data_IF_669946075728
#
_entry.id   IF_669946075728
#
_cell.length_a   1.000
_cell.length_b   1.000
_cell.length_c   1.000
_cell.angle_alpha   90.00
_cell.angle_beta   90.00
_cell.angle_gamma   90.00
#
_symmetry.space_group_name_H-M   'P 1'
#
loop_
_entity.id
_entity.type
_entity.pdbx_description
1 polymer ?
#
# COMPACT_ATOMS: atom_id res chain seq x y z
N UNK A 1 -3.01 -22.14 8.63
CA UNK A 1 -4.11 -20.98 8.25
C UNK A 1 -3.57 -20.11 8.70
N UNK A 2 -4.03 -18.88 7.90
CA UNK A 2 -3.52 -17.56 7.71
C UNK A 2 -3.84 -16.77 8.32
N UNK A 3 -3.38 -15.24 8.71
CA UNK A 3 -3.52 -14.57 9.23
C UNK A 3 -4.73 -13.35 9.06
N UNK A 4 -5.75 -13.88 7.99
CA UNK A 4 -7.05 -13.04 7.64
C UNK A 4 -8.28 -14.01 8.74
N UNK A 5 -7.53 -15.22 9.67
CA UNK A 5 -9.04 -15.85 10.51
C UNK A 5 -8.87 -14.97 11.55
N UNK A 6 -7.46 -14.74 12.14
CA UNK A 6 -7.56 -13.87 13.23
C UNK A 6 -7.95 -12.15 13.42
N UNK A 7 -7.45 -11.63 12.47
CA UNK A 7 -7.63 -10.27 11.95
C UNK A 7 -8.65 -9.24 10.58
N UNK A 8 -9.22 -10.21 9.68
CA UNK A 8 -10.05 -10.14 8.71
C UNK A 8 -11.31 -11.13 9.25
N UNK A 9 -11.64 -11.21 7.79
CA UNK A 9 -13.42 -12.01 7.96
C UNK A 9 -12.71 -13.52 7.33
N UNK A 10 -11.46 -14.00 7.71
CA UNK A 10 -11.55 -15.64 7.02
C UNK A 10 -10.69 -15.92 5.44
N UNK A 11 -10.34 -16.69 5.52
CA UNK A 11 -9.66 -16.83 3.89
C UNK A 11 -10.45 -16.46 2.56
N UNK A 12 -9.94 -15.21 1.84
CA UNK A 12 -10.89 -15.09 0.84
C UNK A 12 -10.15 -15.27 -0.42
N UNK A 13 -9.42 -16.48 -0.82
CA UNK A 13 -8.77 -16.87 -1.46
C UNK A 13 -7.89 -15.60 -2.50
N UNK A 14 -6.96 -14.93 -1.75
CA UNK A 14 -6.06 -13.61 -2.55
C UNK A 14 -4.94 -14.38 -2.78
N UNK A 15 -4.45 -13.45 -3.85
CA UNK A 15 -3.12 -13.66 -4.56
C UNK A 15 -2.34 -14.10 -3.81
N UNK A 16 -1.89 -14.30 -2.85
CA UNK A 16 -0.73 -15.31 -2.11
C UNK A 16 -1.75 -16.61 -1.73
N UNK A 17 -2.63 -16.89 -2.11
CA UNK A 17 -3.20 -18.80 -2.12
C UNK A 17 -2.76 -19.29 -1.07
N UNK A 18 -2.69 -18.73 0.19
CA UNK A 18 -2.31 -19.21 1.28
C UNK A 18 -3.07 -20.59 1.61
N UNK A 19 -4.00 -21.63 1.38
CA UNK A 19 -4.29 -23.08 1.54
C UNK A 19 -3.62 -23.38 0.41
N UNK A 20 -3.42 -23.05 -0.74
CA UNK A 20 -2.19 -23.88 -1.44
C UNK A 20 -0.47 -24.07 -1.01
N UNK A 21 0.31 -22.49 -0.86
CA UNK A 21 1.14 -22.74 -0.74
C UNK A 21 1.84 -22.31 0.96
N UNK A 22 0.82 -22.35 2.03
CA UNK A 22 1.06 -21.75 3.21
C UNK A 22 0.51 -19.96 3.60
N UNK A 23 0.42 -19.62 4.80
CA UNK A 23 0.76 -18.39 5.07
C UNK A 23 2.12 -17.90 4.83
N UNK A 24 2.07 -16.74 4.32
CA UNK A 24 3.47 -15.97 4.77
C UNK A 24 4.28 -16.15 6.20
N UNK A 25 5.44 -16.24 5.74
CA UNK A 25 6.11 -16.26 6.81
C UNK A 25 7.34 -15.34 7.18
N UNK A 26 7.61 -14.40 8.42
CA UNK A 26 8.14 -12.70 8.53
C UNK A 26 9.96 -13.71 7.97
N UNK A 27 11.04 -13.32 7.84
CA UNK A 27 12.19 -13.42 7.49
C UNK A 27 13.07 -13.26 8.96
N UNK A 28 12.43 -11.47 9.46
CA UNK A 28 12.88 -10.94 10.54
C UNK A 28 12.53 -11.80 11.56
N UNK A 29 11.72 -11.83 11.79
CA UNK A 29 11.21 -13.16 12.95
C UNK A 29 11.90 -14.29 12.94
N UNK A 30 12.51 -14.83 11.80
CA UNK A 30 12.57 -16.10 11.75
C UNK A 30 14.44 -15.84 12.64
N UNK A 31 14.52 -14.85 11.88
CA UNK A 31 15.82 -14.29 12.61
C UNK A 31 15.94 -13.95 13.88
N UNK A 32 15.06 -14.32 14.47
CA UNK A 32 15.15 -13.74 16.21
C UNK A 32 14.84 -12.61 16.42
N UNK A 33 14.25 -11.68 15.49
CA UNK A 33 13.58 -10.21 16.00
C UNK A 33 12.42 -9.91 15.44
N UNK A 34 11.32 -9.16 16.42
CA UNK A 34 9.53 -8.91 16.58
C UNK A 34 9.62 -8.32 15.41
N UNK A 35 8.35 -8.43 14.31
CA UNK A 35 7.85 -7.37 14.08
C UNK A 35 6.97 -6.16 14.72
N UNK A 36 6.66 -5.49 13.83
CA UNK A 36 5.62 -4.63 14.11
C UNK A 36 4.35 -4.87 13.66
N UNK A 37 3.40 -4.75 14.49
CA UNK A 37 1.69 -4.74 13.72
C UNK A 37 0.83 -3.48 13.17
N UNK A 38 0.59 -2.71 12.44
CA UNK A 38 0.02 -1.90 12.36
C UNK A 38 -1.51 -2.15 12.80
N UNK A 39 -2.26 -1.34 13.05
CA UNK A 39 -3.79 -0.94 13.20
C UNK A 39 -4.59 -0.66 12.75
N UNK A 40 -6.32 -0.72 12.48
CA UNK A 40 -6.68 0.36 12.06
C UNK A 40 -7.75 1.15 13.23
N UNK A 41 -8.40 2.49 12.95
CA UNK A 41 -8.77 3.10 13.56
C UNK A 41 -9.92 2.76 14.95
N UNK A 42 -10.13 1.49 14.60
CA UNK A 42 -11.17 0.64 15.76
C UNK A 42 -10.06 -0.20 16.56
N UNK A 43 -8.82 0.26 16.71
CA UNK A 43 -8.18 -0.61 17.44
C UNK A 43 -7.32 -2.25 17.00
N UNK A 44 -7.93 -2.46 16.33
CA UNK A 44 -7.83 -4.39 15.48
C UNK A 44 -6.85 -3.82 14.85
N UNK A 45 -5.75 -5.03 14.61
CA UNK A 45 -4.51 -5.09 13.92
C UNK A 45 -4.60 -5.46 12.69
N UNK A 46 -4.18 -4.94 12.16
CA UNK A 46 -3.82 -5.03 10.41
C UNK A 46 -4.77 -4.47 9.55
N UNK A 47 -4.70 -3.84 8.07
CA UNK A 47 -5.47 -3.44 7.42
C UNK A 47 -6.13 -4.36 6.41
N UNK A 48 -7.21 -3.76 6.24
CA UNK A 48 -7.81 -4.59 4.69
C UNK A 48 -6.91 -3.66 3.46
N UNK A 49 -6.56 -4.86 2.19
CA UNK A 49 -6.18 -4.16 0.93
C UNK A 49 -7.77 -3.45 0.84
N UNK A 50 -7.34 -2.93 0.10
CA UNK A 50 -8.20 -1.55 -1.07
C UNK A 50 -9.06 -1.65 -2.39
N UNK A 51 -8.49 -3.12 -3.05
CA UNK A 51 -9.12 -3.38 -3.63
C UNK A 51 -9.40 -4.96 -4.28
N UNK A 52 -10.59 -4.74 -4.59
CA UNK A 52 -10.95 -6.15 -5.56
C UNK A 52 -10.65 -6.19 -7.11
N UNK A 53 -10.27 -7.57 -7.73
CA UNK A 53 -10.20 -7.49 -9.21
C UNK A 53 -11.57 -8.05 -9.55
N UNK A 54 -12.56 -7.41 -10.23
CA UNK A 54 -13.65 -7.83 -11.76
C UNK A 54 -12.74 -8.31 -13.01
N UNK A 55 -13.59 -9.83 -13.44
CA UNK A 55 -13.84 -10.38 -14.57
C UNK A 55 -14.01 -9.45 -15.77
N UNK A 56 -13.77 -8.77 -16.51
CA UNK A 56 -13.70 -7.62 -17.08
C UNK A 56 -14.72 -8.24 -17.87
N UNK A 57 -15.48 -8.89 -18.93
CA UNK A 57 -15.74 -9.85 -19.75
C UNK A 57 -17.42 -10.27 -19.11
N UNK A 58 -17.41 -9.73 -17.52
CA UNK A 58 -18.11 -10.28 -16.67
C UNK A 58 -19.47 -9.17 -16.47
N UNK A 59 -18.79 -8.15 -16.84
CA UNK A 59 -19.67 -6.85 -16.90
C UNK A 59 -20.44 -6.57 -18.51
N UNK A 60 -21.05 -5.67 -18.37
CA UNK A 60 -21.58 -5.28 -19.21
C UNK A 60 -20.90 -4.39 -20.72
N UNK A 61 -21.21 -4.55 -22.05
CA UNK A 61 -20.69 -4.40 -22.77
C UNK A 61 -20.25 -2.74 -22.86
N UNK A 62 -21.22 -2.32 -22.61
CA UNK A 62 -21.12 -0.67 -22.14
C UNK A 62 -19.93 -0.61 -21.23
N UNK A 63 -19.64 -1.17 -19.92
CA UNK A 63 -18.88 -0.60 -18.61
C UNK A 63 -17.25 -1.28 -19.27
N UNK A 64 -17.58 -2.41 -20.05
CA UNK A 64 -16.49 -3.06 -20.57
C UNK A 64 -15.59 -1.85 -21.65
N UNK A 65 -16.57 -1.21 -22.36
CA UNK A 65 -16.17 -0.09 -23.67
C UNK A 65 -15.67 1.35 -22.98
N UNK A 66 -15.88 1.12 -21.76
CA UNK A 66 -16.42 2.57 -21.02
C UNK A 66 -14.74 2.83 -20.44
N UNK A 67 -14.20 1.25 -20.32
CA UNK A 67 -13.00 0.95 -19.29
C UNK A 67 -11.85 1.03 -20.35
N UNK A 68 -12.19 0.42 -21.55
CA UNK A 68 -11.29 0.14 -22.24
C UNK A 68 -10.73 1.69 -22.95
N UNK A 69 -11.55 2.28 -22.93
CA UNK A 69 -11.76 4.01 -23.77
C UNK A 69 -11.62 4.65 -22.78
N UNK A 70 -11.73 4.93 -21.68
CA UNK A 70 -11.20 5.76 -20.33
C UNK A 70 -10.34 5.36 -19.06
N UNK A 71 -10.44 4.25 -19.29
CA UNK A 71 -9.81 3.52 -18.37
C UNK A 71 -10.09 3.70 -16.88
N UNK A 72 -11.13 4.11 -16.80
CA UNK A 72 -12.11 4.27 -15.31
C UNK A 72 -14.19 4.52 -15.92
N UNK A 73 -14.51 3.55 -15.04
CA UNK A 73 -15.86 3.56 -15.11
C UNK A 73 -16.63 3.82 -13.40
N UNK A 74 -17.30 4.69 -13.24
CA UNK A 74 -18.30 5.22 -12.16
C UNK A 74 -19.73 4.81 -12.39
N UNK A 75 -20.17 3.84 -11.41
CA UNK A 75 -21.44 3.72 -11.66
C UNK A 75 -22.29 3.64 -10.29
N UNK A 76 -23.03 4.54 -10.37
CA UNK A 76 -24.40 4.68 -9.29
C UNK A 76 -24.52 4.03 -8.92
N UNK A 77 -24.49 3.68 -7.00
CA UNK A 77 -24.88 2.85 -6.51
C UNK A 77 -26.50 2.99 -6.24
N UNK A 78 -27.52 1.58 -5.65
CA UNK A 78 -28.76 2.38 -6.00
C UNK A 78 -28.76 2.81 -3.95
N UNK A 79 -29.55 3.90 -4.01
CA UNK A 79 -29.63 4.82 -2.10
C UNK A 79 -29.43 3.52 -1.22
N UNK A 80 -30.20 2.52 -1.47
CA UNK A 80 -30.29 1.61 -0.19
C UNK A 80 -28.61 0.56 -0.12
N UNK A 81 -28.41 0.77 -0.97
CA UNK A 81 -26.68 0.04 -0.75
C UNK A 81 -25.73 1.27 -0.79
N UNK A 82 -25.76 2.32 -0.39
CA UNK A 82 -25.01 3.30 0.18
C UNK A 82 -24.15 3.21 1.40
N UNK A 83 -22.98 3.00 1.63
CA UNK A 83 -22.88 2.68 3.10
C UNK A 83 -21.19 3.52 3.23
N UNK A 84 -21.58 4.66 3.89
CA UNK A 84 -20.35 5.64 4.39
C UNK A 84 -18.97 5.39 5.24
N UNK A 85 -19.51 4.17 6.16
CA UNK A 85 -18.27 3.80 6.98
C UNK A 85 -17.91 2.92 6.37
N UNK A 86 -17.56 1.89 5.24
CA UNK A 86 -16.74 0.81 4.52
C UNK A 86 -15.76 1.39 4.06
N UNK A 87 -15.57 2.97 3.84
CA UNK A 87 -14.54 4.12 3.01
C UNK A 87 -13.44 3.69 4.48
N UNK A 88 -13.94 3.76 6.26
CA UNK A 88 -12.75 3.20 6.61
C UNK A 88 -12.28 2.57 7.18
N UNK A 89 -12.66 1.13 6.14
CA UNK A 89 -11.97 -0.12 6.24
C UNK A 89 -10.71 0.04 5.19
N UNK A 90 -10.25 0.36 4.48
CA UNK A 90 -9.63 0.97 3.46
C UNK A 90 -8.40 1.37 3.63
N UNK A 91 -7.17 0.41 3.84
CA UNK A 91 -5.54 0.64 3.74
C UNK A 91 -5.33 2.37 3.29
N UNK A 92 -6.01 2.16 2.16
CA UNK A 92 -5.57 3.81 0.82
C UNK A 92 -6.55 5.07 1.73
N UNK A 93 -6.02 5.43 2.39
CA UNK A 93 -6.85 6.47 3.20
C UNK A 93 -7.28 7.85 2.31
N UNK A 94 -6.68 7.72 1.38
CA UNK A 94 -6.17 9.05 0.30
C UNK A 94 -8.06 8.95 -0.42
N UNK A 95 -8.67 7.72 -1.07
CA UNK A 95 -9.55 7.20 -1.17
C UNK A 95 -11.07 7.49 -0.72
N UNK A 96 -10.99 7.64 0.60
CA UNK A 96 -12.17 8.00 0.99
C UNK A 96 -13.22 9.31 1.04
N UNK A 97 -13.38 9.13 0.17
CA UNK A 97 -14.33 10.46 -0.57
C UNK A 97 -16.08 9.89 -0.73
N UNK A 98 -16.89 10.67 -0.34
CA UNK A 98 -18.10 10.43 -0.48
C UNK A 98 -18.68 9.45 -2.00
N UNK A 99 -17.69 10.60 -2.95
CA UNK A 99 -17.96 9.80 -4.43
C UNK A 99 -18.00 8.30 -4.20
N UNK A 100 -16.82 7.63 -3.41
CA UNK A 100 -16.58 6.36 -3.54
C UNK A 100 -17.62 5.77 -2.61
N UNK A 101 -18.31 6.13 -1.86
CA UNK A 101 -19.78 5.83 -1.15
C UNK A 101 -20.88 5.47 -1.59
N UNK A 102 -20.45 6.45 -2.54
CA UNK A 102 -22.16 7.07 -3.65
C UNK A 102 -21.73 6.41 -4.76
N UNK A 103 -21.21 5.24 -5.62
CA UNK A 103 -20.66 4.87 -6.68
C UNK A 103 -19.64 3.71 -6.56
N UNK A 104 -19.64 2.81 -7.53
CA UNK A 104 -19.03 1.84 -7.74
C UNK A 104 -17.84 2.62 -8.54
N UNK A 105 -16.51 2.76 -8.02
CA UNK A 105 -15.42 2.94 -9.26
C UNK A 105 -14.55 1.89 -9.58
N UNK A 106 -14.37 1.48 -10.99
CA UNK A 106 -13.83 0.53 -11.42
C UNK A 106 -12.82 1.10 -12.51
N UNK A 107 -11.17 0.73 -11.89
CA UNK A 107 -10.30 1.78 -12.55
C UNK A 107 -9.72 -0.22 -13.87
N UNK A 108 -9.21 0.21 -15.29
CA UNK A 108 -8.88 -0.73 -15.84
C UNK A 108 -7.23 -0.70 -15.40
N UNK A 109 -7.07 -2.45 -15.14
CA UNK A 109 -5.66 -2.84 -15.01
C UNK A 109 -5.60 -3.96 -16.04
N UNK A 110 -6.27 -4.25 -16.64
CA UNK A 110 -6.55 -5.71 -17.26
C UNK A 110 -7.78 -6.19 -16.84
N UNK A 111 -7.81 -6.28 -15.45
CA UNK A 111 -9.16 -6.48 -14.82
C UNK A 111 -10.13 -5.07 -14.49
N UNK A 112 -11.45 -5.34 -14.12
CA UNK A 112 -12.15 -4.29 -13.86
C UNK A 112 -11.64 -4.14 -12.15
N UNK A 113 -10.67 -2.90 -11.91
CA UNK A 113 -10.26 -3.00 -10.26
C UNK A 113 -11.13 -2.45 -9.80
N UNK A 114 -12.37 -2.71 -8.74
CA UNK A 114 -12.82 -2.11 -8.05
C UNK A 114 -12.60 -1.38 -6.79
N UNK A 115 -12.74 -0.06 -6.44
CA UNK A 115 -11.98 0.87 -5.77
C UNK A 115 -12.75 0.13 -4.21
N UNK A 116 -12.99 -0.81 -3.64
CA UNK A 116 -13.85 -0.96 -2.54
C UNK A 116 -12.88 -2.02 -1.86
N UNK A 117 -12.50 -2.51 -0.74
CA UNK A 117 -11.83 -3.60 -0.34
C UNK A 117 -12.52 -4.98 -0.21
N UNK A 118 -13.96 -4.64 -0.08
CA UNK A 118 -14.90 -6.03 -0.57
C UNK A 118 -16.44 -5.84 -1.16
N UNK A 119 -16.71 -6.55 -1.62
CA UNK A 119 -18.68 -6.23 -1.77
C UNK A 119 -18.80 -7.08 -2.06
N UNK A 120 -19.86 -7.75 -1.02
CA UNK A 120 -21.02 -8.43 -1.17
C UNK A 120 -21.21 -9.06 -2.87
N UNK A 121 -21.02 -10.00 -3.13
CA UNK A 121 -21.46 -10.22 -5.01
C UNK A 121 -22.52 -10.17 -5.20
N UNK A 122 -23.75 -10.43 -4.29
CA UNK A 122 -25.16 -10.99 -4.63
C UNK A 122 -25.66 -9.16 -5.06
N UNK A 123 -24.72 -8.35 -3.79
CA UNK A 123 -25.56 -7.07 -3.57
C UNK A 123 -24.59 -6.04 -5.21
N UNK A 124 -23.48 -6.87 -5.10
CA UNK A 124 -23.04 -6.18 -6.80
C UNK A 124 -23.92 -6.49 -8.26
N UNK A 125 -24.38 -7.80 -8.29
CA UNK A 125 -25.35 -8.16 -9.44
C UNK A 125 -26.20 -7.45 -8.78
N UNK A 126 -27.08 -6.55 -8.14
CA UNK A 126 -27.95 -5.98 -8.37
C UNK A 126 -27.59 -3.88 -9.11
N UNK A 127 -26.66 -4.38 -9.11
CA UNK A 127 -26.19 -2.48 -10.09
C UNK A 127 -26.31 -3.43 -11.35
N UNK A 128 -27.15 -1.87 -12.02
CA UNK A 128 -26.67 -2.28 -13.72
C UNK A 128 -25.85 -2.41 -14.11
N UNK A 129 -25.20 -3.27 -15.23
CA UNK A 129 -24.23 -3.53 -15.96
C UNK A 129 -23.08 -4.67 -15.26
N UNK A 130 -23.64 -4.89 -13.98
CA UNK A 130 -22.71 -5.49 -12.70
C UNK A 130 -23.71 -7.03 -12.81
N UNK A 131 -24.49 -7.64 -13.25
CA UNK A 131 -25.28 -8.95 -12.65
C UNK A 131 -24.65 -9.99 -12.92
N UNK A 132 -23.84 -10.00 -13.88
CA UNK A 132 -22.86 -10.99 -13.69
C UNK A 132 -21.66 -11.08 -13.64
N UNK A 133 -21.75 -9.93 -12.50
CA UNK A 133 -19.91 -9.61 -12.34
C UNK A 133 -19.38 -11.13 -11.30
N UNK A 134 -18.06 -11.17 -12.05
CA UNK A 134 -17.25 -12.06 -11.08
C UNK A 134 -15.75 -11.97 -10.60
N UNK A 135 -15.78 -11.66 -9.32
CA UNK A 135 -14.46 -11.99 -8.55
C UNK A 135 -13.26 -12.49 -9.47
N UNK A 136 -12.45 -11.88 -9.60
CA UNK A 136 -11.11 -12.71 -10.37
C UNK A 136 -10.71 -12.46 -9.04
N UNK A 137 -10.17 -11.75 -8.57
CA UNK A 137 -8.96 -11.91 -7.43
C UNK A 137 -9.78 -10.49 -6.06
N UNK A 138 -9.81 -10.98 -4.87
CA UNK A 138 -9.46 -12.44 -4.85
C UNK A 138 -10.89 -13.36 -4.89
N UNK A 139 -10.80 -14.55 -5.03
CA UNK A 139 -11.60 -15.43 -5.45
C UNK A 139 -13.49 -15.19 -5.06
N UNK A 140 -13.02 -14.90 -3.65
CA UNK A 140 -14.21 -14.62 -2.42
C UNK A 140 -14.47 -13.35 -2.19
N UNK A 141 -14.28 -12.26 -3.22
CA UNK A 141 -14.17 -11.07 -2.85
C UNK A 141 -15.69 -10.39 -2.37
N UNK A 142 -16.74 -11.16 -2.53
CA UNK A 142 -17.63 -10.82 -1.57
C UNK A 142 -17.83 -10.77 -0.51
N UNK A 143 -16.76 -11.11 0.46
CA UNK A 143 -16.91 -11.34 2.02
C UNK A 143 -15.77 -10.55 2.70
N UNK A 144 -14.43 -10.31 1.62
CA UNK A 144 -13.42 -9.91 2.47
C UNK A 144 -12.37 -9.64 1.32
N UNK A 145 -11.25 -9.06 2.23
CA UNK A 145 -9.85 -9.04 0.88
C UNK A 145 -8.62 -9.54 2.11
N UNK A 146 -7.78 -9.80 1.29
CA UNK A 146 -6.18 -9.74 2.36
C UNK A 146 -6.02 -8.40 3.44
N UNK A 147 -5.42 -9.29 4.47
CA UNK A 147 -4.99 -8.06 5.17
C UNK A 147 -3.45 -8.02 5.53
N UNK A 148 -3.26 -6.78 5.64
CA UNK A 148 -1.94 -6.02 5.45
C UNK A 148 -1.48 -5.72 6.62
N UNK A 149 -0.02 -5.14 7.08
CA UNK A 149 0.47 -4.78 7.88
C UNK A 149 1.17 -5.08 9.21
N UNK A 150 0.75 -6.75 9.27
CA UNK A 150 0.92 -7.66 10.36
C UNK A 150 2.29 -7.72 10.62
N UNK A 151 3.20 -7.95 9.83
CA UNK A 151 4.40 -7.89 9.65
C UNK A 151 5.72 -6.59 9.06
N UNK A 152 5.64 -5.64 9.91
CA UNK A 152 6.79 -4.75 9.60
C UNK A 152 8.10 -4.64 10.57
N UNK A 153 9.08 -4.96 9.91
CA UNK A 153 10.55 -4.75 10.57
C UNK A 153 10.60 -3.77 10.72
N UNK A 154 11.18 -3.46 12.42
CA UNK A 154 11.95 -2.44 13.02
C UNK A 154 12.94 -2.33 12.08
N UNK A 155 12.99 -1.19 11.59
CA UNK A 155 14.42 -0.81 11.06
C UNK A 155 14.92 0.95 11.26
N UNK A 156 16.21 1.19 11.19
CA UNK A 156 16.57 2.48 10.90
C UNK A 156 16.74 3.06 9.71
N UNK A 157 17.26 4.33 9.81
CA UNK A 157 16.98 5.13 8.43
C UNK A 157 17.57 4.59 7.38
N UNK A 158 18.88 3.89 7.67
CA UNK A 158 19.61 3.05 5.98
C UNK A 158 18.85 2.21 5.55
N UNK A 159 17.55 1.85 6.17
CA UNK A 159 16.80 0.52 5.77
C UNK A 159 17.16 -1.14 6.44
N UNK A 160 18.35 -0.61 6.91
CA UNK A 160 18.66 -1.87 7.92
C UNK A 160 17.86 -2.64 9.30
N UNK A 161 16.97 -3.65 8.83
CA UNK A 161 16.10 -4.11 9.87
C UNK A 161 17.12 -4.39 11.53
N UNK A 162 16.65 -3.46 12.32
CA UNK A 162 17.18 -3.62 13.98
C UNK A 162 17.47 -5.07 14.64
N UNK A 163 18.48 -5.07 15.10
CA UNK A 163 19.04 -6.82 15.84
C UNK A 163 19.40 -7.45 14.89
N UNK A 164 19.24 -7.34 13.58
CA UNK A 164 20.07 -8.24 12.64
C UNK A 164 21.41 -7.49 11.58
N UNK A 165 22.36 -8.01 11.71
CA UNK A 165 23.21 -7.90 10.86
C UNK A 165 23.67 -7.40 9.57
N UNK A 166 22.70 -8.30 8.96
CA UNK A 166 23.02 -8.46 7.42
C UNK A 166 21.63 -8.50 6.54
N UNK A 167 20.44 -7.92 7.29
CA UNK A 167 19.43 -7.55 7.16
C UNK A 167 18.71 -6.47 6.69
N UNK A 168 18.26 -6.26 5.49
CA UNK A 168 18.16 -4.98 5.13
C UNK A 168 16.14 -5.06 4.25
N UNK A 169 15.65 -4.04 4.50
CA UNK A 169 13.78 -4.04 4.14
C UNK A 169 13.66 -3.01 3.12
N UNK A 170 12.31 -3.02 2.33
CA UNK A 170 12.08 -1.92 1.83
C UNK A 170 10.30 -2.28 1.14
N UNK A 171 9.56 -1.03 0.92
CA UNK A 171 8.35 -1.74 0.53
C UNK A 171 7.45 -1.70 1.75
N UNK A 172 5.79 -2.22 1.93
CA UNK A 172 5.36 -2.71 3.12
C UNK A 172 5.96 -2.96 4.31
N UNK A 173 7.25 -4.41 3.79
CA UNK A 173 7.74 -4.88 5.00
C UNK A 173 8.55 -3.19 5.83
N UNK A 174 9.27 -2.29 5.23
CA UNK A 174 10.04 -1.47 6.10
C UNK A 174 9.46 -0.10 6.48
N UNK A 175 7.75 -0.27 6.68
CA UNK A 175 7.17 0.84 7.13
C UNK A 175 5.71 0.62 6.99
N UNK A 176 4.72 1.21 7.68
CA UNK A 176 3.10 1.19 7.08
C UNK A 176 2.84 2.23 5.98
N UNK A 177 3.83 2.34 4.78
CA UNK A 177 3.62 2.95 3.48
C UNK A 177 2.69 2.07 2.68
N UNK A 178 2.22 2.79 1.86
CA UNK A 178 0.83 2.68 0.90
C UNK A 178 1.58 3.41 -0.76
N UNK A 179 2.24 2.79 -1.54
CA UNK A 179 2.26 3.62 -2.89
C UNK A 179 3.58 2.75 -3.42
N UNK A 180 3.19 2.68 -5.08
CA UNK A 180 4.82 2.44 -5.58
C UNK A 180 5.66 3.30 -5.03
N UNK A 181 5.76 4.10 -5.18
CA UNK A 181 6.91 5.63 -5.00
C UNK A 181 7.86 4.91 -3.77
N UNK A 182 7.05 4.57 -2.72
CA UNK A 182 7.71 4.49 -1.18
C UNK A 182 7.81 3.15 -0.95
N UNK A 183 7.57 2.05 -2.00
CA UNK A 183 8.28 0.87 -2.16
C UNK A 183 9.67 1.15 -2.97
N UNK A 184 9.10 1.51 -4.12
CA UNK A 184 11.01 1.99 -4.92
C UNK A 184 11.85 2.70 -4.42
N UNK A 185 11.34 3.93 -3.34
CA UNK A 185 11.51 4.51 -2.75
C UNK A 185 12.89 3.87 -1.94
N UNK A 186 11.95 2.75 -0.92
CA UNK A 186 12.54 2.38 0.37
C UNK A 186 13.26 0.99 -0.15
N UNK A 187 13.34 0.45 -0.99
CA UNK A 187 13.75 -0.76 -1.88
C UNK A 187 14.93 -0.03 -2.44
N UNK A 188 15.10 0.89 -3.20
CA UNK A 188 16.51 0.77 -4.09
C UNK A 188 17.57 1.53 -2.73
N UNK A 189 16.70 1.61 -2.10
CA UNK A 189 17.51 2.54 -0.61
C UNK A 189 18.19 1.19 0.32
N UNK A 190 17.28 0.45 0.39
CA UNK A 190 17.75 -0.66 1.01
C UNK A 190 18.86 -1.89 0.05
N UNK A 191 18.54 -1.68 -1.35
CA UNK A 191 19.25 -2.30 -2.29
C UNK A 191 20.66 -1.82 -2.45
N UNK A 192 20.84 -0.42 -2.60
CA UNK A 192 21.98 0.02 -2.42
C UNK A 192 22.58 0.31 -1.18
N UNK A 193 22.25 0.11 0.27
CA UNK A 193 23.18 0.02 1.28
C UNK A 193 23.79 -1.76 1.40
N UNK A 194 22.62 -2.53 0.61
CA UNK A 194 22.97 -4.22 0.59
C UNK A 194 24.27 -4.07 -0.35
N UNK A 195 24.40 -3.65 -1.35
CA UNK A 195 25.77 -3.20 -1.79
C UNK A 195 26.73 -2.43 -1.21
N UNK A 196 26.57 -1.48 -0.35
CA UNK A 196 27.69 -0.92 0.28
C UNK A 196 28.13 -1.95 1.19
N UNK A 197 27.30 -2.60 1.83
CA UNK A 197 27.52 -3.16 2.87
C UNK A 197 28.54 -4.57 2.76
N UNK A 198 28.19 -5.19 1.65
CA UNK A 198 28.79 -6.06 0.96
C UNK A 198 30.22 -5.80 0.73
N UNK A 199 30.89 -4.59 0.45
CA UNK A 199 31.94 -4.06 -0.13
C UNK A 199 32.63 -3.19 1.16
N UNK A 200 32.01 -3.78 2.49
CA UNK A 200 32.61 -2.32 3.59
C UNK A 200 32.50 -1.33 3.43
N UNK A 201 31.38 -0.62 3.05
CA UNK A 201 31.00 0.75 2.78
C UNK A 201 30.26 1.14 3.67
N UNK A 202 30.13 2.71 4.37
CA UNK A 202 29.22 2.92 5.39
C UNK A 202 28.29 2.72 4.47
N UNK A 203 26.86 2.72 5.28
CA UNK A 203 25.94 3.03 4.80
C UNK A 203 25.12 4.25 4.47
N UNK A 204 24.19 4.69 3.72
CA UNK A 204 23.90 5.94 3.34
C UNK A 204 22.35 6.11 3.91
N UNK A 205 21.98 7.41 4.56
CA UNK A 205 20.70 7.47 4.30
C UNK A 205 20.10 8.55 3.89
N UNK A 206 18.92 8.65 3.51
CA UNK A 206 18.27 10.04 2.66
C UNK A 206 18.05 11.16 3.86
N UNK A 207 18.86 12.04 3.16
CA UNK A 207 18.61 13.73 4.34
C UNK A 207 17.11 13.88 3.72
N UNK A 208 16.76 14.44 5.49
CA UNK A 208 15.40 15.10 5.28
C UNK A 208 15.11 16.25 4.77
N UNK A 209 16.08 16.72 3.92
CA UNK A 209 16.02 17.58 2.78
C UNK A 209 15.31 17.63 1.86
N UNK A 210 15.04 16.00 1.20
CA UNK A 210 14.13 15.46 0.27
C UNK A 210 13.00 14.55 1.19
N UNK A 211 11.77 14.93 0.46
CA UNK A 211 10.49 14.05 0.60
C UNK A 211 11.39 12.52 0.74
N UNK A 212 11.67 11.62 -0.10
CA UNK A 212 11.88 10.12 0.06
C UNK A 212 13.12 10.28 1.42
N UNK A 213 13.62 11.05 1.71
CA UNK A 213 14.35 11.00 3.35
C UNK A 213 13.50 11.34 4.87
N UNK A 214 13.21 12.32 4.63
CA UNK A 214 11.58 13.05 5.28
C UNK A 214 10.64 11.53 5.70
N UNK A 215 10.18 10.76 4.63
CA UNK A 215 9.19 9.96 4.63
C UNK A 215 9.87 9.16 5.26
N UNK A 216 10.92 8.38 5.40
CA UNK A 216 11.67 7.12 5.75
C UNK A 216 11.71 7.77 7.27
N UNK A 217 12.40 8.96 7.84
CA UNK A 217 12.95 9.18 9.02
C UNK A 217 11.10 9.41 9.50
N UNK A 218 10.54 9.94 9.31
CA UNK A 218 9.12 10.21 9.79
C UNK A 218 8.39 9.21 10.30
N UNK A 219 8.12 7.86 9.27
CA UNK A 219 7.66 7.13 9.47
C UNK A 219 8.11 5.63 10.47
N UNK A 220 9.82 6.03 10.93
CA UNK A 220 10.10 5.72 12.14
C UNK A 220 10.12 6.31 13.02
N UNK A 221 9.78 7.11 13.19
CA UNK A 221 9.61 7.55 14.81
C UNK A 221 8.09 7.73 14.79
N UNK A 222 7.08 7.96 13.67
CA UNK A 222 6.00 7.23 14.06
C UNK A 222 5.02 6.04 14.76
N UNK A 223 5.92 5.02 13.83
CA UNK A 223 6.11 3.68 14.44
C UNK A 223 6.31 3.63 15.67
N UNK A 224 6.67 4.41 16.73
CA UNK A 224 7.05 4.34 18.45
C UNK A 224 5.68 4.80 19.00
N UNK A 225 4.50 5.47 18.02
CA UNK A 225 3.62 5.72 18.69
C UNK A 225 2.00 4.94 18.70
N UNK A 226 1.11 5.02 19.41
CA UNK A 226 0.09 4.42 19.27
C UNK A 226 -0.55 5.25 17.67
N UNK A 227 -0.42 6.18 17.91
CA UNK A 227 -1.22 6.95 16.75
C UNK A 227 -0.86 6.85 15.49
N UNK A 228 0.66 6.38 15.43
CA UNK A 228 1.34 6.60 14.41
C UNK A 228 0.97 4.79 13.79
N UNK A 229 0.86 3.98 14.77
CA UNK A 229 0.31 2.82 14.11
C UNK A 229 -1.15 2.30 13.34
N UNK A 230 -2.01 3.23 13.89
CA UNK A 230 -2.86 3.92 12.88
C UNK A 230 -2.63 4.14 11.86
N UNK A 231 -1.92 4.83 11.54
CA UNK A 231 -1.77 5.89 10.26
C UNK A 231 -1.17 5.15 8.75
N UNK A 232 -1.45 5.34 7.61
CA UNK A 232 -0.36 4.64 6.61
C UNK A 232 0.52 5.94 5.49
N UNK A 233 1.49 5.82 5.56
CA UNK A 233 2.23 6.92 4.87
C UNK A 233 2.45 6.79 3.26
N UNK A 234 2.01 7.92 2.93
CA UNK A 234 2.24 8.13 1.85
C UNK A 234 2.73 9.14 0.73
N UNK A 235 3.24 9.76 -0.41
CA UNK A 235 3.40 10.73 -1.27
C UNK A 235 2.28 11.44 -1.72
N UNK A 236 1.63 9.90 -1.76
CA UNK A 236 0.32 10.77 -2.44
C UNK A 236 -1.40 10.82 -2.25
N UNK A 237 -1.20 11.47 -0.70
CA UNK A 237 -2.28 12.30 0.01
C UNK A 237 -1.97 11.76 2.00
N UNK A 238 -2.66 12.38 2.69
CA UNK A 238 -3.28 11.91 3.64
C UNK A 238 -1.78 12.64 4.57
N UNK A 239 -1.80 12.26 6.01
CA UNK A 239 -1.16 13.20 6.71
C UNK A 239 0.18 13.06 6.18
N UNK A 240 0.93 12.59 5.28
CA UNK A 240 2.18 12.75 5.55
C UNK A 240 2.00 13.63 3.97
N UNK A 241 1.48 13.49 2.85
CA UNK A 241 1.11 14.52 2.06
C UNK A 241 1.05 16.09 2.41
N UNK A 242 -0.03 16.40 3.76
CA UNK A 242 0.18 17.49 4.17
C UNK A 242 1.47 17.86 5.03
N UNK A 243 2.20 16.92 5.57
CA UNK A 243 3.92 17.29 5.85
C UNK A 243 4.58 18.02 5.35
N UNK A 244 4.63 16.86 3.74
CA UNK A 244 5.39 17.51 2.73
C UNK A 244 5.17 18.66 2.30
N UNK A 245 4.15 19.77 2.03
CA UNK A 245 3.58 20.85 1.79
C UNK A 245 4.00 21.41 3.03
N UNK A 246 3.53 21.55 4.07
CA UNK A 246 4.54 22.28 5.16
C UNK A 246 5.41 22.32 5.55
N UNK A 247 6.46 21.03 5.39
CA UNK A 247 7.87 21.37 5.28
C UNK A 247 8.56 21.84 3.59
N UNK A 248 7.70 22.20 2.68
CA UNK A 248 7.80 22.72 1.13
C UNK A 248 8.65 21.79 0.95
N UNK A 249 8.23 20.35 0.89
CA UNK A 249 8.71 19.29 0.29
C UNK A 249 8.13 18.60 -1.33
N UNK A 250 6.90 19.46 -1.24
CA UNK A 250 6.35 18.71 -2.34
C UNK A 250 6.27 19.97 -3.07
N UNK A 251 6.64 19.49 -4.64
CA UNK A 251 6.87 20.07 -6.08
C UNK A 251 6.31 19.70 -7.15
N UNK A 252 5.67 20.41 -8.32
CA UNK A 252 6.06 19.60 -9.44
C UNK A 252 7.03 19.48 -10.54
N UNK A 253 7.61 20.52 -10.25
CA UNK A 253 8.35 21.39 -10.84
C UNK A 253 9.61 20.59 -10.53
N UNK A 254 9.88 20.10 -12.22
CA UNK A 254 11.33 19.02 -12.13
C UNK A 254 12.81 19.91 -11.67
N UNK A 255 12.89 21.13 -12.05
CA UNK A 255 14.37 22.10 -11.72
C UNK A 255 14.26 21.99 -10.25
N UNK A 256 13.05 22.51 -9.58
CA UNK A 256 13.21 22.50 -7.89
C UNK A 256 13.41 21.22 -7.41
N UNK A 257 12.92 20.45 -7.69
CA UNK A 257 13.09 18.47 -7.33
C UNK A 257 14.27 18.26 -7.83
N UNK A 258 15.39 18.83 -9.30
CA UNK A 258 16.79 18.62 -9.44
C UNK A 258 17.45 19.42 -8.33
N UNK A 259 16.98 20.44 -8.53
CA UNK A 259 18.32 21.59 -7.91
C UNK A 259 18.47 20.96 -6.28
N UNK A 260 17.22 20.62 -5.70
CA UNK A 260 17.40 19.80 -4.40
C UNK A 260 18.02 18.87 -4.07
N UNK A 261 17.38 17.40 -4.93
CA UNK A 261 18.62 16.61 -5.01
C UNK A 261 20.27 16.79 -5.25
N UNK A 262 20.45 17.72 -6.07
CA UNK A 262 22.25 18.86 -6.32
C UNK A 262 22.84 19.13 -4.88
N UNK A 263 21.94 19.63 -4.43
CA UNK A 263 22.12 20.65 -3.30
C UNK A 263 22.73 19.71 -1.62
N UNK A 264 21.61 18.38 -1.95
CA UNK A 264 22.37 17.25 -1.03
C UNK A 264 23.71 16.51 -1.36
N UNK A 265 24.20 16.87 -2.90
CA UNK A 265 25.06 15.76 -3.38
C UNK A 265 24.14 14.31 -3.95
N UNK A 266 23.11 14.49 -3.80
CA UNK A 266 23.05 13.01 -4.19
C UNK A 266 22.43 12.82 -5.79
N UNK A 267 23.09 13.34 -6.59
CA UNK A 267 22.77 13.89 -8.27
C UNK A 267 23.34 12.28 -8.74
N UNK A 268 22.49 11.37 -9.11
CA UNK A 268 23.16 10.29 -9.71
C UNK A 268 23.55 9.02 -8.76
N UNK A 269 23.43 9.33 -7.57
CA UNK A 269 23.45 8.37 -6.46
C UNK A 269 23.64 6.94 -6.54
N UNK A 270 22.82 6.77 -7.37
CA UNK A 270 22.18 5.03 -7.48
C UNK A 270 22.88 4.91 -8.84
N UNK A 271 23.23 5.33 -9.57
CA UNK A 271 24.51 5.02 -10.55
C UNK A 271 26.03 4.71 -10.39
N UNK A 272 26.46 5.10 -9.47
CA UNK A 272 27.51 4.41 -8.50
C UNK A 272 27.72 3.02 -8.49
N UNK A 273 29.27 2.68 -9.28
CA UNK A 273 29.04 0.98 -9.42
C UNK A 273 30.29 0.42 -8.38
N UNK A 274 28.84 -0.22 -7.25
CA UNK A 274 29.34 -0.44 -6.31
C UNK A 274 30.49 -2.14 -6.37
N UNK A 275 29.34 -2.99 -7.16
CA UNK A 275 29.90 -3.94 -7.36
C UNK A 275 30.16 -4.34 -8.77
#
# INVERSE_FOLDING_TARGET
MGNCLSYGNGCCMCILRCPAFGPRVSVSQKAGVTDIMGKRKDGAWGAFSGSGKLEKGSLSEEIQQLLNEKGVAVIPLPAKDVSKEKLNLKVCQQYALDEYAENIVLLDTGYAKIMTPFFPLEKLREVPGLENARYADPYAGGKGNSIRYLSVAERDDYMKVSGIENLLCGGEKSGLFVGHTEAITTGSLAGYNGARYLKGLKPMELPRQLATGDLISYANERLKTQEGLMTRYTFAGAEYFERMKERNLYSTDAEEITGRVERVGLTGIYNEKII
#
